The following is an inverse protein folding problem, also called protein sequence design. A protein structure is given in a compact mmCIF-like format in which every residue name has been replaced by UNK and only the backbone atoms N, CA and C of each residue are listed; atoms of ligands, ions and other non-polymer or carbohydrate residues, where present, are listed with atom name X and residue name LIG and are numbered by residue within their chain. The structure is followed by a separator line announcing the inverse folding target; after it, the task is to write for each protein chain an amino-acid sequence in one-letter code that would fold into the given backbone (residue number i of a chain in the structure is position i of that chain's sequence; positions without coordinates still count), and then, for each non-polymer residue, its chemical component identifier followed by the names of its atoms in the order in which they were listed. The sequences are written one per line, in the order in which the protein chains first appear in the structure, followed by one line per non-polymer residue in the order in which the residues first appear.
data_IF_121521394394
#
_entry.id   IF_121521394394
#
_cell.length_a   1.000
_cell.length_b   1.000
_cell.length_c   1.000
_cell.angle_alpha   90.00
_cell.angle_beta   90.00
_cell.angle_gamma   90.00
#
_symmetry.space_group_name_H-M   'P 1'
#
loop_
_entity.id
_entity.type
_entity.pdbx_description
1 polymer ?
#
# COMPACT_ATOMS: atom_id res chain seq x y z
N UNK A 1 14.99 -5.75 10.25
CA UNK A 1 13.12 -5.50 10.11
C UNK A 1 13.31 -6.21 8.43
N UNK A 2 12.38 -7.42 8.35
CA UNK A 2 12.31 -7.63 6.80
C UNK A 2 11.97 -7.46 6.02
N UNK A 3 12.42 -6.68 5.26
CA UNK A 3 11.70 -5.56 4.13
C UNK A 3 10.23 -6.51 3.73
N UNK A 4 9.51 -5.96 3.49
CA UNK A 4 8.09 -6.60 2.52
C UNK A 4 8.37 -6.29 1.40
N UNK A 5 8.61 -6.98 0.40
CA UNK A 5 8.32 -6.95 -1.37
C UNK A 5 6.56 -7.01 -1.25
N UNK A 6 6.29 -5.85 -1.38
CA UNK A 6 4.92 -5.20 -1.49
C UNK A 6 4.75 -5.53 -3.51
N UNK A 7 3.99 -6.22 -4.04
CA UNK A 7 3.14 -6.37 -5.21
C UNK A 7 2.01 -5.87 -5.01
N UNK A 8 1.69 -5.08 -6.47
CA UNK A 8 0.38 -5.03 -7.08
C UNK A 8 -0.61 -5.63 -7.21
N UNK A 9 -1.94 -5.40 -6.39
CA UNK A 9 -2.88 -6.26 -5.95
C UNK A 9 -2.69 -7.06 -4.23
N UNK A 10 -1.70 -6.66 -3.99
CA UNK A 10 -1.33 -7.42 -2.25
C UNK A 10 -2.71 -6.47 -1.10
N UNK A 11 -3.26 -8.03 -0.69
CA UNK A 11 -4.04 -7.15 0.11
C UNK A 11 -3.13 -6.60 1.94
N UNK A 12 -3.18 -5.35 2.48
CA UNK A 12 -2.17 -5.28 3.17
C UNK A 12 -3.04 -4.46 4.35
N UNK A 13 -2.68 -4.26 6.05
CA UNK A 13 -3.16 -3.55 6.90
C UNK A 13 -2.26 -2.75 6.73
N UNK A 14 -2.30 -0.98 6.84
CA UNK A 14 -1.97 -0.09 6.99
C UNK A 14 -2.07 0.78 8.37
N UNK A 15 -1.36 1.48 8.90
CA UNK A 15 -1.52 2.25 10.40
C UNK A 15 -1.97 3.56 9.94
N UNK A 16 -2.82 4.02 10.32
CA UNK A 16 -3.50 5.31 10.43
C UNK A 16 -3.05 6.17 10.93
N UNK A 17 -2.64 7.78 11.31
CA UNK A 17 -2.45 8.85 12.39
C UNK A 17 -3.93 8.80 13.17
N UNK A 18 -4.33 8.26 13.23
CA UNK A 18 -5.49 7.76 14.45
C UNK A 18 -5.24 6.47 15.21
N UNK A 19 -4.24 5.89 14.70
CA UNK A 19 -3.70 4.53 16.12
C UNK A 19 -4.76 3.26 15.38
N UNK A 20 -5.01 3.38 14.30
CA UNK A 20 -5.82 2.06 13.74
C UNK A 20 -5.06 1.63 12.30
N UNK A 21 -5.29 0.40 12.37
CA UNK A 21 -5.50 -0.60 11.83
C UNK A 21 -6.66 -0.85 9.98
N UNK A 22 -5.68 -0.24 9.12
CA UNK A 22 -7.06 -0.69 8.06
C UNK A 22 -6.44 -1.31 7.09
N UNK A 23 -7.84 -2.24 6.65
CA UNK A 23 -7.67 -2.72 5.37
C UNK A 23 -7.49 -1.65 4.34
N UNK A 24 -6.18 -2.38 2.90
CA UNK A 24 -6.34 -1.48 1.81
C UNK A 24 -5.46 -2.30 0.85
N UNK A 25 -5.36 -1.97 -0.02
CA UNK A 25 -4.81 -2.73 -1.54
C UNK A 25 -3.34 -1.84 -1.85
N UNK A 26 -2.52 -2.90 -2.17
CA UNK A 26 -0.83 -2.19 -2.59
C UNK A 26 -1.35 -1.77 -4.21
N UNK A 27 -1.53 -0.68 -4.56
CA UNK A 27 -1.62 -0.18 -5.79
C UNK A 27 -0.25 0.15 -6.81
N UNK A 28 0.91 0.05 -6.07
CA UNK A 28 2.28 -0.08 -6.94
C UNK A 28 3.38 -1.16 -5.85
N UNK A 29 4.40 -1.64 -6.49
CA UNK A 29 5.08 -1.73 -5.72
C UNK A 29 6.02 -0.82 -4.77
N UNK A 30 7.11 -1.63 -3.81
CA UNK A 30 7.50 -0.34 -3.15
C UNK A 30 8.27 0.42 -3.85
N UNK A 31 8.54 1.87 -3.31
CA UNK A 31 9.56 2.92 -4.73
C UNK A 31 10.21 3.52 -3.32
N UNK A 32 11.53 3.95 -3.87
CA UNK A 32 12.25 4.86 -2.75
C UNK A 32 11.80 6.30 -2.57
N UNK A 33 11.35 6.42 -1.78
CA UNK A 33 11.26 8.40 -1.63
C UNK A 33 12.67 8.70 -1.02
N UNK A 34 11.83 10.05 -0.86
CA UNK A 34 13.32 11.23 -0.45
C UNK A 34 14.03 10.58 0.81
N UNK A 35 13.00 10.36 1.65
CA UNK A 35 14.05 10.38 3.20
C UNK A 35 13.46 8.47 3.29
N UNK A 36 12.26 8.03 3.01
CA UNK A 36 11.86 6.79 3.26
C UNK A 36 11.15 5.84 2.03
N UNK A 37 10.62 4.29 2.36
CA UNK A 37 10.53 3.76 1.13
C UNK A 37 8.59 4.01 1.38
N UNK A 38 8.39 3.79 0.46
CA UNK A 38 6.96 4.15 0.09
C UNK A 38 6.05 3.36 -0.57
N UNK A 39 4.82 3.17 -0.22
CA UNK A 39 3.62 1.99 -1.34
C UNK A 39 2.65 2.99 -1.56
N UNK A 40 2.22 2.75 -2.60
CA UNK A 40 0.75 3.81 -3.00
C UNK A 40 -0.06 2.91 -2.33
N UNK A 41 -1.10 3.18 -1.88
CA UNK A 41 -1.94 1.83 -1.39
C UNK A 41 -4.05 2.64 -1.59
N UNK A 42 -4.79 2.06 -2.10
CA UNK A 42 -5.79 1.76 -2.26
C UNK A 42 -7.15 1.30 -1.77
N UNK A 43 -8.51 1.82 -1.66
CA UNK A 43 -9.50 0.73 -1.02
C UNK A 43 -10.07 -0.82 -1.99
N UNK A 44 -10.13 -1.70 -1.22
CA UNK A 44 -10.11 -3.03 -1.36
C UNK A 44 -10.94 -2.97 -3.18
N UNK A 45 -12.18 -2.12 -2.97
CA UNK A 45 -13.21 -1.79 -3.97
C UNK A 45 -12.98 -1.30 -4.99
N UNK A 46 -11.67 -0.31 -5.23
CA UNK A 46 -11.32 0.39 -6.09
C UNK A 46 -10.32 -0.26 -6.86
N UNK A 47 -9.60 -1.31 -6.25
CA UNK A 47 -8.15 -2.37 -6.77
C UNK A 47 -9.03 -3.18 -8.03
N UNK A 48 -8.65 -3.13 -9.25
CA UNK A 48 -8.62 -3.22 -10.77
C UNK A 48 -7.59 -4.31 -10.97
N UNK A 49 -7.34 -5.94 -11.28
CA UNK A 49 -5.94 -6.10 -11.26
C UNK A 49 -5.71 -5.93 -12.89
N UNK A 50 -7.37 -5.64 -13.94
CA UNK A 50 -7.24 -5.62 -15.34
C UNK A 50 -6.89 -4.19 -15.81
N UNK A 51 -6.78 -3.29 -14.98
CA UNK A 51 -6.52 -2.09 -15.26
C UNK A 51 -4.71 -1.76 -15.79
N UNK A 52 -4.41 -0.36 -16.78
CA UNK A 52 -3.47 -0.63 -17.26
C UNK A 52 -1.99 0.33 -16.15
N UNK A 53 -2.96 0.85 -15.32
CA UNK A 53 -2.74 1.89 -14.73
C UNK A 53 -3.25 1.89 -12.96
N UNK A 54 -2.94 2.50 -12.22
CA UNK A 54 -3.48 2.19 -10.89
C UNK A 54 -4.43 3.53 -10.60
N UNK A 55 -5.40 3.76 -9.84
CA UNK A 55 -6.71 3.88 -9.54
C UNK A 55 -6.05 5.59 -9.30
N UNK A 56 -6.85 6.57 -9.31
CA UNK A 56 -7.00 7.98 -9.38
C UNK A 56 -6.61 8.16 -7.81
N UNK A 57 -7.13 7.75 -6.68
CA UNK A 57 -7.00 7.89 -5.37
C UNK A 57 -6.67 7.07 -4.19
N UNK A 58 -5.28 6.44 -5.13
CA UNK A 58 -3.98 5.98 -4.82
C UNK A 58 -3.14 7.17 -3.51
N UNK A 59 -2.96 6.54 -2.14
CA UNK A 59 -2.49 7.23 -1.19
C UNK A 59 -0.84 7.12 -0.83
N UNK A 60 0.34 7.59 -1.11
CA UNK A 60 1.34 7.30 0.20
C UNK A 60 1.23 6.75 0.86
N UNK A 61 1.92 5.51 1.34
CA UNK A 61 1.89 5.29 2.64
C UNK A 61 3.64 5.01 3.09
N UNK A 62 4.47 5.18 4.62
CA UNK A 62 5.23 4.51 4.57
C UNK A 62 5.24 2.99 4.55
N UNK A 63 6.61 2.33 3.84
CA UNK A 63 6.68 0.95 4.18
C UNK A 63 6.62 0.31 5.67
N UNK A 64 7.13 0.88 6.92
CA UNK A 64 7.58 0.76 8.13
C UNK A 64 5.61 0.58 8.64
N UNK A 65 4.54 1.72 7.87
CA UNK A 65 3.46 1.36 8.79
C UNK A 65 2.44 0.68 8.23
N UNK A 66 3.13 -0.40 7.59
CA UNK A 66 2.06 -1.21 6.52
C UNK A 66 2.58 -2.72 6.69
N UNK A 67 1.76 -3.30 6.91
CA UNK A 67 2.04 -4.74 7.03
C UNK A 67 1.06 -6.00 6.06
N UNK A 68 1.83 -7.22 5.99
CA UNK A 68 1.01 -7.74 5.12
C UNK A 68 0.04 -8.62 5.74
N UNK A 69 -1.29 -8.34 4.73
CA UNK A 69 -2.30 -9.32 5.78
C UNK A 69 -2.59 -10.94 5.56
N UNK A 70 -2.79 -11.35 6.38
CA UNK A 70 -2.69 -12.99 6.43
C UNK A 70 -4.17 -13.08 5.26
#
# INVERSE_FOLDING_TARGET
MDQIDLKPGMKVLAHTALDAWVPLTAATPSQQGRDFQVVWLCEDDEWDPDATQPPADVIPWPIEEVRARP
#
